data_IF_304549027226
#
_entry.id   IF_304549027226
#
_cell.length_a   1.000
_cell.length_b   1.000
_cell.length_c   1.000
_cell.angle_alpha   90.00
_cell.angle_beta   90.00
_cell.angle_gamma   90.00
#
_symmetry.space_group_name_H-M   'P 1'
#
loop_
_entity.id
_entity.type
_entity.pdbx_description
1 polymer ?
#
# COMPACT_ATOMS: atom_id res chain seq x y z
N UNK A 1 -2.91 23.50 11.14
CA UNK A 1 -3.47 23.50 9.68
C UNK A 1 -2.23 22.49 8.54
N UNK A 2 -0.85 22.65 9.54
CA UNK A 2 -0.21 21.78 8.74
C UNK A 2 -0.73 20.69 8.46
N UNK A 3 -0.74 19.57 9.60
CA UNK A 3 -0.63 17.91 9.95
C UNK A 3 -2.27 18.05 8.93
N UNK A 4 -3.00 18.74 8.64
CA UNK A 4 -4.18 18.01 7.33
C UNK A 4 -3.47 18.20 6.22
N UNK A 5 -2.66 19.16 6.04
CA UNK A 5 -2.11 19.30 4.21
C UNK A 5 -0.93 18.07 4.54
N UNK A 6 -0.39 17.84 5.46
CA UNK A 6 0.59 16.28 5.37
C UNK A 6 -0.33 15.28 5.02
N UNK A 7 -1.18 15.32 6.09
CA UNK A 7 -2.03 14.04 5.95
C UNK A 7 -2.81 13.80 4.31
N UNK A 8 -3.26 14.92 3.84
CA UNK A 8 -3.91 14.99 2.31
C UNK A 8 -2.83 14.90 1.40
N UNK A 9 -1.35 15.09 1.63
CA UNK A 9 -0.34 14.77 0.47
C UNK A 9 0.36 13.83 0.81
N UNK A 10 -0.09 13.12 2.14
CA UNK A 10 0.84 11.94 2.10
C UNK A 10 -0.30 10.49 1.50
N UNK A 11 -1.76 11.03 1.76
CA UNK A 11 -2.55 10.29 1.20
C UNK A 11 -2.94 10.16 -0.18
N UNK A 12 -2.60 11.64 -1.29
CA UNK A 12 -2.29 11.56 -2.34
C UNK A 12 -1.43 10.92 -3.14
N UNK A 13 -0.53 11.25 -2.12
CA UNK A 13 1.24 10.13 -3.07
C UNK A 13 0.76 8.73 -3.10
N UNK A 14 0.44 7.84 -1.46
CA UNK A 14 0.14 7.16 -1.28
C UNK A 14 -1.05 6.35 -2.60
N UNK A 15 -1.91 6.99 -3.09
CA UNK A 15 -3.00 6.50 -3.78
C UNK A 15 -2.56 7.14 -5.43
N UNK A 16 -1.84 7.56 -5.76
CA UNK A 16 -1.21 7.64 -7.19
C UNK A 16 0.08 6.56 -7.24
N UNK A 17 0.75 6.24 -6.11
CA UNK A 17 1.45 5.06 -6.21
C UNK A 17 0.84 3.83 -6.28
N UNK A 18 -0.17 3.59 -5.77
CA UNK A 18 -1.14 2.13 -5.48
C UNK A 18 -1.77 2.28 -6.96
N UNK A 19 -2.57 3.14 -7.67
CA UNK A 19 -2.69 3.54 -9.19
C UNK A 19 -1.73 3.00 -9.89
N UNK A 20 -0.82 3.84 -10.14
CA UNK A 20 -0.02 3.68 -11.09
C UNK A 20 0.54 2.40 -11.34
N UNK A 21 1.25 2.06 -10.07
CA UNK A 21 1.85 -0.08 -9.89
C UNK A 21 0.93 -0.71 -10.37
N UNK A 22 -0.50 -0.32 -9.77
CA UNK A 22 -1.87 -1.20 -10.16
C UNK A 22 -2.58 -1.34 -12.09
N UNK A 23 -2.55 0.03 -12.53
CA UNK A 23 -2.37 0.53 -13.60
C UNK A 23 -1.89 -0.88 -14.87
N UNK A 24 -0.24 -0.39 -14.45
CA UNK A 24 0.85 -0.64 -14.89
C UNK A 24 0.66 -2.19 -15.09
N UNK A 25 0.63 -3.14 -14.00
CA UNK A 25 0.07 -4.48 -13.82
C UNK A 25 -0.95 -5.14 -14.79
N UNK A 26 -2.19 -4.64 -14.58
CA UNK A 26 -3.02 -4.59 -15.41
C UNK A 26 -2.83 -4.69 -16.53
N UNK A 27 -2.34 -3.82 -17.11
CA UNK A 27 -1.97 -3.17 -18.81
C UNK A 27 -1.15 -4.37 -19.60
N UNK A 28 0.01 -4.86 -18.78
CA UNK A 28 0.66 -6.26 -19.20
C UNK A 28 0.15 -7.48 -17.99
N UNK A 29 -0.75 -8.05 -17.77
CA UNK A 29 -1.18 -9.06 -17.36
C UNK A 29 0.57 -10.46 -17.16
N UNK A 30 0.47 -10.56 -18.74
CA UNK A 30 1.96 -11.60 -18.59
C UNK A 30 2.90 -11.38 -18.14
N UNK A 31 3.50 -9.74 -17.97
CA UNK A 31 4.68 -9.60 -17.11
C UNK A 31 4.73 -9.47 -15.89
N UNK A 32 3.51 -9.11 -15.09
CA UNK A 32 3.19 -9.17 -13.83
C UNK A 32 3.69 -10.98 -13.73
N UNK A 33 3.05 -11.59 -14.25
CA UNK A 33 2.95 -13.82 -13.70
C UNK A 33 4.60 -13.84 -14.02
N UNK A 34 5.64 -13.42 -14.93
CA UNK A 34 6.86 -13.19 -15.05
C UNK A 34 7.94 -12.72 -13.78
N UNK A 35 6.90 -11.36 -13.35
CA UNK A 35 7.72 -10.74 -12.03
C UNK A 35 7.65 -11.87 -10.68
N UNK A 36 6.21 -12.15 -10.94
CA UNK A 36 5.41 -13.17 -9.87
C UNK A 36 6.68 -14.49 -9.49
N UNK A 37 6.98 -14.70 -10.58
CA UNK A 37 7.04 -16.26 -11.20
C UNK A 37 8.70 -16.17 -10.45
N UNK A 38 9.20 -14.73 -10.91
CA UNK A 38 10.87 -14.55 -10.58
C UNK A 38 11.00 -14.48 -8.96
N UNK A 39 10.46 -14.14 -8.56
CA UNK A 39 10.91 -14.19 -6.96
C UNK A 39 10.95 -15.43 -6.07
N UNK A 40 10.33 -16.86 -7.46
CA UNK A 40 10.34 -17.62 -7.03
C UNK A 40 10.22 -18.47 -4.90
N UNK A 41 9.16 -17.58 -5.20
CA UNK A 41 8.46 -17.96 -3.43
C UNK A 41 7.64 -18.57 -3.51
N UNK A 42 6.40 -18.90 -4.63
CA UNK A 42 5.44 -19.40 -4.57
C UNK A 42 5.07 -20.18 -5.35
N UNK A 43 4.71 -21.22 -5.41
CA UNK A 43 4.64 -22.71 -6.05
C UNK A 43 3.45 -22.18 -7.60
N UNK A 44 4.09 -22.92 -8.64
CA UNK A 44 3.12 -22.45 -9.88
C UNK A 44 2.02 -22.45 -10.24
N UNK A 45 1.03 -23.18 -9.09
CA UNK A 45 -0.29 -23.04 -9.01
C UNK A 45 -0.76 -21.48 -8.50
N UNK A 46 0.02 -21.24 -7.41
CA UNK A 46 -0.65 -19.69 -7.15
C UNK A 46 0.11 -18.88 -7.84
N UNK A 47 0.98 -18.63 -8.53
CA UNK A 47 1.67 -17.56 -9.21
C UNK A 47 0.68 -16.52 -10.06
N UNK A 48 -0.20 -17.19 -10.89
CA UNK A 48 -1.24 -16.26 -11.48
C UNK A 48 -2.32 -15.80 -10.88
N UNK A 49 -2.76 -16.99 -9.78
CA UNK A 49 -3.87 -16.02 -8.80
C UNK A 49 -3.46 -14.87 -8.11
N UNK A 50 -2.05 -14.67 -7.45
CA UNK A 50 -1.80 -13.71 -6.79
C UNK A 50 -0.80 -12.86 -7.73
N UNK A 51 -0.77 -12.93 -9.02
CA UNK A 51 -0.01 -12.56 -10.07
C UNK A 51 -1.61 -11.33 -10.47
N UNK A 52 -2.83 -12.16 -10.79
CA UNK A 52 -3.66 -11.51 -11.05
C UNK A 52 -4.79 -10.25 -10.17
N UNK A 53 -4.83 -11.27 -8.69
CA UNK A 53 -5.02 -10.33 -7.66
C UNK A 53 -4.80 -9.39 -6.77
N UNK A 54 -3.03 -9.50 -7.00
CA UNK A 54 -2.80 -8.27 -6.43
C UNK A 54 -3.16 -7.00 -7.13
N UNK A 55 -3.09 -6.61 -8.62
CA UNK A 55 -2.96 -5.55 -9.45
C UNK A 55 -4.16 -4.58 -8.92
N UNK A 56 -5.69 -5.24 -8.71
CA UNK A 56 -6.92 -5.35 -8.16
C UNK A 56 -6.93 -4.40 -6.76
N UNK A 57 -5.87 -5.27 -5.84
CA UNK A 57 -5.65 -5.12 -4.41
C UNK A 57 -5.49 -3.65 -4.42
N UNK A 58 -4.43 -3.67 -5.45
CA UNK A 58 -3.70 -1.79 -5.21
C UNK A 58 -4.72 -0.65 -5.96
N UNK A 59 -5.22 -0.98 -6.78
CA UNK A 59 -6.47 -0.16 -7.48
C UNK A 59 -7.11 0.24 -6.34
N UNK A 60 -7.69 -0.70 -5.59
CA UNK A 60 -9.00 -0.88 -4.59
C UNK A 60 -8.34 0.14 -3.15
N UNK A 61 -7.22 -0.08 -3.07
CA UNK A 61 -6.27 0.89 -2.14
C UNK A 61 -6.52 2.33 -2.83
N UNK A 62 -5.50 2.38 -3.95
CA UNK A 62 -5.74 3.78 -4.52
C UNK A 62 -7.30 4.08 -4.28
N UNK A 63 -8.11 4.15 -5.01
CA UNK A 63 -9.98 4.54 -4.82
C UNK A 63 -9.86 4.57 -3.75
N UNK A 64 -9.78 3.75 -2.58
CA UNK A 64 -9.93 3.97 -1.03
C UNK A 64 -9.46 5.53 -0.39
N UNK A 65 -8.27 5.46 -0.54
CA UNK A 65 -7.26 6.51 0.00
C UNK A 65 -7.79 7.95 -1.02
N UNK A 66 -8.18 8.09 -2.53
CA UNK A 66 -8.47 9.08 -3.03
C UNK A 66 -9.87 9.62 -2.88
N UNK A 67 -11.08 8.53 -2.44
CA UNK A 67 -12.12 9.25 -1.87
C UNK A 67 -11.91 9.48 -0.37
N UNK A 68 -11.02 9.50 0.51
CA UNK A 68 -10.73 9.53 1.68
C UNK A 68 -11.63 8.54 2.63
N UNK A 69 -11.99 7.47 2.01
CA UNK A 69 -13.29 6.31 2.89
C UNK A 69 -11.93 5.20 3.57
N UNK A 70 -12.27 5.66 5.43
CA UNK A 70 -12.06 4.72 5.68
C UNK A 70 -9.95 4.91 6.03
N UNK A 71 -9.60 5.62 5.99
CA UNK A 71 -8.41 6.10 6.00
C UNK A 71 -7.79 5.63 6.37
N UNK A 72 -7.93 5.06 7.59
CA UNK A 72 -6.74 4.51 8.78
C UNK A 72 -7.04 2.88 8.34
N UNK A 73 -7.54 2.18 8.04
CA UNK A 73 -7.78 0.94 7.77
C UNK A 73 -7.36 0.89 6.19
N UNK A 74 -7.33 1.66 5.07
CA UNK A 74 -6.79 1.32 3.81
C UNK A 74 -5.14 1.58 4.00
N UNK A 75 -4.81 2.94 4.81
CA UNK A 75 -3.61 3.17 5.16
C UNK A 75 -2.53 1.98 6.07
N UNK A 76 -3.73 1.11 6.91
CA UNK A 76 -3.06 -0.05 7.51
C UNK A 76 -2.82 -1.04 6.09
N UNK A 77 -3.74 -1.26 5.68
CA UNK A 77 -3.60 -2.48 4.59
C UNK A 77 -2.58 -1.99 3.95
N UNK A 78 -2.40 -1.01 3.58
CA UNK A 78 -1.37 -0.29 2.44
C UNK A 78 0.23 -0.12 3.04
N UNK A 79 0.38 -0.13 4.80
CA UNK A 79 1.13 -0.59 5.25
C UNK A 79 1.70 -1.97 5.23
N UNK A 80 0.60 -3.20 5.42
CA UNK A 80 0.72 -4.36 5.62
C UNK A 80 1.56 -4.62 4.21
N UNK A 81 0.73 -4.27 3.00
CA UNK A 81 1.21 -4.65 1.37
C UNK A 81 2.58 -4.38 1.07
N UNK A 82 3.31 -2.84 1.85
CA UNK A 82 4.26 -2.10 1.95
C UNK A 82 5.67 -3.20 2.58
N UNK A 83 5.26 -3.78 4.14
CA UNK A 83 5.57 -4.48 4.75
C UNK A 83 5.79 -5.85 3.71
N UNK A 84 4.88 -6.52 3.30
CA UNK A 84 5.18 -7.68 2.53
C UNK A 84 6.29 -7.37 0.99
N UNK A 85 6.23 -6.17 1.05
CA UNK A 85 7.03 -5.80 -0.39
C UNK A 85 8.02 -5.96 -0.40
N UNK A 86 8.50 -4.99 0.84
CA UNK A 86 10.22 -5.17 1.67
C UNK A 86 10.62 -6.29 1.89
N UNK A 87 9.61 -6.79 2.43
CA UNK A 87 10.41 -8.80 3.02
C UNK A 87 10.37 -9.28 1.64
N UNK A 88 9.52 -9.62 0.51
CA UNK A 88 10.23 -10.26 -0.44
C UNK A 88 11.01 -9.00 -1.15
N UNK A 89 11.24 -7.75 -1.39
CA UNK A 89 12.69 -7.59 -1.60
C UNK A 89 14.04 -8.25 -1.12
N UNK A 90 13.96 -8.08 0.21
CA UNK A 90 15.04 -8.61 0.90
C UNK A 90 15.08 -9.91 0.62
N UNK A 91 14.41 -10.99 0.25
CA UNK A 91 14.13 -11.98 -0.04
C UNK A 91 15.08 -12.60 -1.06
N UNK A 92 14.93 -11.90 -2.31
CA UNK A 92 15.46 -12.20 -3.08
C UNK A 92 16.98 -11.09 -3.16
N UNK A 93 17.11 -10.26 -2.15
CA UNK A 93 18.61 -9.47 -2.26
C UNK A 93 19.07 -10.39 -1.72
N UNK A 94 19.02 -11.13 -0.67
CA UNK A 94 19.92 -12.34 0.41
C UNK A 94 20.03 -13.08 -0.47
N UNK A 95 19.19 -13.55 -1.28
CA UNK A 95 19.42 -14.95 -2.04
C UNK A 95 20.42 -14.43 -3.12
N UNK A 96 20.46 -13.90 -3.78
CA UNK A 96 21.72 -13.04 -4.89
C UNK A 96 20.84 -13.40 -6.06
N UNK A 97 19.43 -13.16 -6.17
CA UNK A 97 18.92 -13.02 -7.30
C UNK A 97 19.10 -11.81 -8.32
N UNK A 98 18.97 -12.05 -9.56
CA UNK A 98 18.83 -10.55 -9.94
C UNK A 98 18.20 -10.35 -10.88
N UNK A 99 16.76 -9.79 -10.26
CA UNK A 99 15.69 -9.72 -10.83
C UNK A 99 15.31 -8.10 -10.56
N UNK A 100 14.37 -7.82 -11.56
CA UNK A 100 13.47 -6.41 -11.70
C UNK A 100 12.36 -6.71 -11.05
N UNK A 101 11.76 -6.40 -9.70
CA UNK A 101 10.87 -6.53 -8.98
C UNK A 101 9.74 -6.51 -9.37
N UNK A 102 9.81 -5.29 -10.49
CA UNK A 102 8.35 -5.16 -11.06
C UNK A 102 7.00 -4.57 -10.44
N UNK A 103 7.47 -3.50 -9.78
CA UNK A 103 6.52 -2.44 -9.12
C UNK A 103 6.00 -1.58 -8.96
N UNK A 104 6.99 -1.46 -10.62
CA UNK A 104 5.92 -0.19 -11.68
C UNK A 104 6.10 -0.50 -12.69
N UNK A 105 5.31 -1.97 -12.89
CA UNK A 105 5.52 -2.52 -14.56
C UNK A 105 7.39 -3.41 -15.07
N UNK A 106 6.86 -3.80 -15.71
CA UNK A 106 8.55 -4.51 -15.88
C UNK A 106 8.26 -5.80 -14.72
N UNK A 107 9.58 -6.34 -14.59
CA UNK A 107 9.92 -7.22 -13.59
C UNK A 107 10.49 -8.54 -14.31
N UNK A 108 10.92 -9.45 -13.50
CA UNK A 108 11.55 -10.64 -14.31
C UNK A 108 13.39 -10.74 -13.98
N UNK A 109 13.82 -11.66 -14.69
CA UNK A 109 15.09 -11.35 -15.02
C UNK A 109 16.13 -10.19 -15.48
N UNK A 110 16.69 -9.23 -15.05
CA UNK A 110 16.90 -8.36 -15.26
C UNK A 110 18.75 -7.81 -14.49
N UNK A 111 19.63 -7.53 -15.12
CA UNK A 111 20.96 -6.83 -14.36
C UNK A 111 20.88 -6.00 -13.73
N UNK A 112 20.67 -6.64 -12.25
CA UNK A 112 20.76 -5.32 -10.99
C UNK A 112 21.90 -5.51 -10.39
N UNK A 113 21.77 -4.69 -9.06
CA UNK A 113 23.13 -4.45 -8.52
C UNK A 113 21.90 -4.57 -7.13
N UNK A 114 22.84 -4.80 -6.20
CA UNK A 114 22.46 -4.03 -4.63
C UNK A 114 21.89 -2.69 -4.77
N UNK A 115 22.50 -1.68 -5.06
CA UNK A 115 21.98 -0.18 -5.15
C UNK A 115 20.78 -0.54 -5.39
N UNK A 116 20.06 -0.98 -6.84
CA UNK A 116 18.69 -0.77 -7.10
C UNK A 116 17.87 -1.72 -6.21
N UNK A 117 18.18 -2.90 -5.47
CA UNK A 117 17.26 -2.95 -4.50
C UNK A 117 17.40 -2.14 -2.93
N UNK A 118 18.21 -1.03 -2.59
CA UNK A 118 18.55 -0.39 -1.32
C UNK A 118 18.00 0.62 -1.91
N UNK A 119 17.44 1.13 -3.38
CA UNK A 119 16.75 2.14 -3.80
C UNK A 119 15.19 1.48 -3.64
N UNK A 120 14.88 0.92 -3.96
CA UNK A 120 13.39 -0.05 -4.40
C UNK A 120 12.98 0.10 -2.54
N UNK A 121 14.00 -0.78 -1.93
CA UNK A 121 13.35 -0.79 -0.54
C UNK A 121 13.49 0.59 0.17
N UNK A 122 14.05 1.58 0.07
CA UNK A 122 14.36 3.14 0.50
C UNK A 122 13.51 3.69 -0.24
N UNK A 123 12.52 3.42 -0.99
CA UNK A 123 10.91 4.14 -1.76
C UNK A 123 9.91 3.49 -1.01
N UNK A 124 10.16 2.28 -0.82
CA UNK A 124 8.96 1.27 -0.02
C UNK A 124 8.92 1.91 1.18
N UNK A 125 10.02 2.12 1.86
CA UNK A 125 10.16 2.91 3.27
C UNK A 125 9.58 3.78 3.46
N UNK A 126 10.22 5.01 2.35
CA UNK A 126 9.11 6.24 2.39
C UNK A 126 7.43 6.30 1.89
N UNK A 127 6.99 5.36 1.41
CA UNK A 127 5.46 5.71 1.27
C UNK A 127 5.31 4.74 3.05
N UNK A 128 6.02 3.75 3.24
CA UNK A 128 5.39 3.23 4.52
C UNK A 128 5.57 4.17 5.72
N UNK A 129 6.35 5.22 5.24
CA UNK A 129 6.55 6.20 6.39
C UNK A 129 5.39 7.41 6.40
N UNK A 130 4.60 7.74 5.11
CA UNK A 130 3.58 8.22 4.54
C UNK A 130 2.08 7.36 5.53
N UNK A 131 2.19 6.11 4.82
CA UNK A 131 1.22 5.25 5.39
C UNK A 131 1.04 4.96 6.87
N UNK A 132 1.80 4.96 8.16
CA UNK A 132 1.97 5.06 8.95
C UNK A 132 2.11 6.49 9.68
N UNK A 133 2.29 7.66 9.18
CA UNK A 133 1.87 9.23 9.15
C UNK A 133 0.00 8.89 8.91
N UNK A 134 -0.56 8.53 8.42
CA UNK A 134 -1.75 8.33 7.90
C UNK A 134 -2.57 7.73 9.19
N UNK A 135 -2.11 6.70 9.64
CA UNK A 135 -2.07 5.68 10.76
C UNK A 135 -2.30 6.28 11.85
N UNK A 136 -1.70 7.25 11.99
CA UNK A 136 -1.31 7.80 13.78
C UNK A 136 -2.57 9.03 13.74
N UNK A 137 -2.44 9.93 12.60
CA UNK A 137 -2.63 11.10 12.07
C UNK A 137 -3.94 10.92 11.05
N UNK A 138 -4.90 9.97 10.73
CA UNK A 138 -5.97 9.88 10.49
C UNK A 138 -6.72 11.18 9.65
N UNK A 139 -6.75 12.81 10.39
CA UNK A 139 -7.32 13.83 10.13
C UNK A 139 -7.23 13.94 8.77
N UNK A 140 -7.62 13.82 7.53
CA UNK A 140 -7.30 14.50 6.48
C UNK A 140 -8.64 15.48 6.15
N UNK A 141 -8.54 16.73 5.71
CA UNK A 141 -9.71 17.29 5.06
C UNK A 141 -10.07 16.22 4.03
N UNK A 142 -11.47 16.25 3.44
CA UNK A 142 -12.37 15.43 2.12
C UNK A 142 -12.12 14.14 2.75
N UNK A 143 -11.80 13.61 3.88
CA UNK A 143 -12.36 12.04 4.19
C UNK A 143 -13.63 11.94 4.33
N UNK A 144 -14.32 11.26 3.32
CA UNK A 144 -15.78 10.95 3.77
C UNK A 144 -16.02 9.70 4.76
N UNK A 145 -15.28 9.70 5.30
CA UNK A 145 -15.14 7.99 6.49
C UNK A 145 -16.44 8.51 7.60
N UNK A 146 -16.94 7.11 7.61
CA UNK A 146 -18.29 6.62 8.36
C UNK A 146 -18.10 7.00 9.95
N UNK A 147 -16.72 7.49 10.82
CA UNK A 147 -16.15 7.27 11.64
C UNK A 147 -15.50 8.47 11.97
N UNK A 148 -16.69 9.91 11.64
CA UNK A 148 -16.77 11.24 12.50
C UNK A 148 -18.07 11.10 13.43
N UNK A 149 -18.53 10.36 13.28
CA UNK A 149 -19.43 9.55 14.47
C UNK A 149 -18.68 8.94 16.00
N UNK A 150 -18.01 10.15 16.11
CA UNK A 150 -17.41 9.59 17.72
C UNK A 150 -19.30 9.28 18.49
N UNK A 151 -19.38 7.39 18.90
CA UNK A 151 -20.30 7.06 19.90
C UNK A 151 -20.25 8.43 20.65
N UNK A 152 -21.36 9.04 20.60
CA UNK A 152 -22.15 9.62 22.04
C UNK A 152 -22.29 9.19 23.36
N UNK A 153 -21.24 8.60 24.04
CA UNK A 153 -21.26 8.14 24.89
C UNK A 153 -22.57 9.06 25.73
N UNK A 154 -24.13 9.35 25.29
CA UNK A 154 -25.18 9.74 25.99
C UNK A 154 -24.78 9.86 27.82
N UNK A 155 -23.81 10.71 28.51
CA UNK A 155 -24.10 10.50 29.72
C UNK A 155 -25.64 10.67 29.91
N UNK A 156 -26.31 9.53 30.87
CA UNK A 156 -27.63 10.31 31.07
C UNK A 156 -27.24 11.12 32.33
N UNK A 157 -27.61 12.17 32.23
CA UNK A 157 -27.87 12.93 33.59
C UNK A 157 -29.03 13.08 33.92
N UNK A 158 -28.90 11.80 34.89
CA UNK A 158 -30.79 11.81 35.83
C UNK A 158 -30.28 12.86 36.83
N UNK A 159 -30.86 13.98 36.75
CA UNK A 159 -31.42 15.04 37.29
C UNK A 159 -31.94 14.26 38.59
N UNK A 160 -31.86 14.95 40.06
CA UNK A 160 -32.72 15.02 41.33
C UNK A 160 -33.85 14.77 41.45
N UNK A 161 -34.19 13.75 42.11
CA UNK A 161 -35.62 13.42 42.56
C UNK A 161 -34.81 12.50 43.91
N UNK A 162 -34.86 13.05 45.38
CA UNK A 162 -35.61 12.87 46.45
C UNK A 162 -34.86 14.39 47.49
#
# INVERSE_FOLDING_TARGET
MWIKVVSLLARLSLAAVWLVSGALKVADPAQTIIAVRAYQLLPEDLVRPVANTLPFFEIALSLLLLIGLAVRATASASAVLLLVLIGVIVSVWTRGLSIDCGCFGGGGAADVNGWDYAEEILRDVGFLALAVWLIVFPRSPFALGLRSRTTFSVTPQQTVAE
#
